data_IF_140833990403
#
_entry.id   IF_140833990403
#
_cell.length_a   1.000
_cell.length_b   1.000
_cell.length_c   1.000
_cell.angle_alpha   90.00
_cell.angle_beta   90.00
_cell.angle_gamma   90.00
#
_symmetry.space_group_name_H-M   'P 1'
#
loop_
_entity.id
_entity.type
_entity.pdbx_description
1 polymer ?
#
# COMPACT_ATOMS: atom_id res chain seq x y z
N UNK A 1 6.03 -2.26 21.87
CA UNK A 1 5.59 -3.68 22.00
C UNK A 1 4.31 -3.70 22.40
N UNK A 2 3.73 -4.58 21.59
CA UNK A 2 2.14 -5.35 21.54
C UNK A 2 2.06 -5.83 23.17
N UNK A 3 0.45 -5.88 23.54
CA UNK A 3 0.13 -6.62 24.57
C UNK A 3 -0.18 -7.99 24.21
N UNK A 4 -0.60 -8.17 22.92
CA UNK A 4 -0.92 -9.19 22.19
C UNK A 4 -0.72 -9.54 20.99
N UNK A 5 -0.94 -10.64 20.11
CA UNK A 5 -1.35 -10.88 18.93
C UNK A 5 -2.13 -9.81 17.84
N UNK A 6 -3.41 -10.33 18.98
CA UNK A 6 -4.75 -9.05 18.23
C UNK A 6 -4.02 -7.92 18.06
N UNK A 7 -3.36 -7.20 19.16
CA UNK A 7 -3.26 -6.24 19.07
C UNK A 7 -2.30 -5.31 18.00
N UNK A 8 -1.21 -6.47 18.08
CA UNK A 8 -0.06 -6.52 16.93
C UNK A 8 -0.65 -6.49 15.09
N UNK A 9 -1.75 -7.01 15.18
CA UNK A 9 -2.71 -7.66 13.91
C UNK A 9 -3.47 -6.29 13.30
N UNK A 10 -3.96 -5.75 14.20
CA UNK A 10 -5.11 -4.81 14.43
C UNK A 10 -3.83 -3.59 13.56
N UNK A 11 -2.76 -3.10 14.07
CA UNK A 11 -1.46 -2.41 13.83
C UNK A 11 -1.06 -2.72 12.08
N UNK A 12 -1.07 -3.75 12.12
CA UNK A 12 -0.41 -3.99 10.67
C UNK A 12 -1.14 -3.53 9.70
N UNK A 13 -3.03 -4.50 9.87
CA UNK A 13 -4.03 -4.07 9.23
C UNK A 13 -4.03 -2.49 8.42
N UNK A 14 -3.92 -1.42 10.13
CA UNK A 14 -4.23 0.12 10.04
C UNK A 14 -2.85 0.29 9.23
N UNK A 15 -1.87 0.13 9.50
CA UNK A 15 -0.79 1.01 8.81
C UNK A 15 -0.69 0.39 7.22
N UNK A 16 -1.56 -1.16 6.60
CA UNK A 16 -1.29 -0.98 5.39
C UNK A 16 -1.92 -0.30 4.75
N UNK A 17 -3.54 -0.01 5.37
CA UNK A 17 -4.79 0.85 4.59
C UNK A 17 -4.39 1.80 4.86
N UNK A 18 -3.54 2.41 5.77
CA UNK A 18 -4.12 4.13 6.33
C UNK A 18 -2.47 4.59 5.70
N UNK A 19 -1.40 3.59 5.19
CA UNK A 19 -0.39 4.59 5.08
C UNK A 19 0.40 3.51 4.14
N UNK A 20 0.59 2.68 3.99
CA UNK A 20 0.93 1.91 3.00
C UNK A 20 0.35 2.00 1.17
N UNK A 21 -0.47 1.72 1.46
CA UNK A 21 -1.47 1.93 0.47
C UNK A 21 -2.23 3.04 0.01
N UNK A 22 -1.48 4.04 0.90
CA UNK A 22 -2.08 5.24 0.12
C UNK A 22 -1.23 6.74 0.40
N UNK A 23 -0.44 5.89 1.03
CA UNK A 23 0.60 7.48 1.25
C UNK A 23 2.62 6.51 0.61
N UNK A 24 3.35 7.68 0.06
CA UNK A 24 4.67 7.56 -0.62
C UNK A 24 5.78 7.98 -0.13
N UNK A 25 6.36 6.73 1.10
CA UNK A 25 7.61 6.54 1.56
C UNK A 25 8.77 6.57 0.69
N UNK A 26 8.56 6.10 -0.20
CA UNK A 26 9.82 6.30 -1.37
C UNK A 26 10.08 6.64 -2.66
N UNK A 27 9.88 8.25 -2.46
CA UNK A 27 9.57 8.82 -4.12
C UNK A 27 10.61 8.20 -4.92
N UNK A 28 11.69 8.08 -4.46
CA UNK A 28 13.25 8.22 -4.79
C UNK A 28 13.39 6.85 -6.00
N UNK A 29 12.56 5.84 -5.80
CA UNK A 29 12.94 4.74 -7.05
C UNK A 29 11.34 4.17 -7.58
N UNK A 30 10.64 5.58 -7.66
CA UNK A 30 9.43 5.21 -9.04
C UNK A 30 8.36 4.57 -8.51
N UNK A 31 8.31 4.08 -7.18
CA UNK A 31 7.24 3.26 -6.32
C UNK A 31 6.07 3.63 -6.58
N UNK A 32 4.86 3.16 -7.30
CA UNK A 32 3.61 3.43 -6.91
C UNK A 32 2.56 2.40 -5.76
N UNK A 33 1.96 3.21 -5.45
CA UNK A 33 1.44 2.49 -3.81
C UNK A 33 -0.07 1.69 -5.08
N UNK A 34 0.12 0.77 -4.44
CA UNK A 34 -1.68 -0.21 -4.88
C UNK A 34 -2.44 0.63 -5.49
N UNK A 35 -2.93 1.36 -4.77
CA UNK A 35 -4.24 2.76 -5.20
C UNK A 35 -4.09 3.25 -6.48
N UNK A 36 -2.45 3.76 -6.68
CA UNK A 36 -2.10 4.49 -7.80
C UNK A 36 -1.71 4.02 -8.87
N UNK A 37 -1.21 2.12 -8.77
CA UNK A 37 -0.91 1.45 -9.81
C UNK A 37 -2.56 1.00 -10.44
N UNK A 38 -3.62 0.66 -9.85
CA UNK A 38 -4.97 0.29 -10.43
C UNK A 38 -5.77 1.29 -10.64
N UNK A 39 -5.31 2.71 -10.36
CA UNK A 39 -6.16 3.75 -11.35
C UNK A 39 -4.69 4.16 -12.73
N UNK A 40 -4.16 3.40 -13.14
CA UNK A 40 -3.28 3.48 -14.45
C UNK A 40 -4.42 2.85 -14.92
N UNK A 41 -4.55 3.73 -16.72
CA UNK A 41 -5.11 2.68 -17.32
C UNK A 41 -4.86 1.82 -17.78
N UNK A 42 -5.45 0.64 -17.95
CA UNK A 42 -5.24 -0.71 -18.89
C UNK A 42 -4.27 -0.23 -20.18
N UNK A 43 -3.13 -0.88 -20.00
CA UNK A 43 -2.26 -1.12 -21.40
C UNK A 43 -3.36 -0.94 -22.04
N UNK A 44 -2.97 -0.52 -23.48
CA UNK A 44 -3.92 -0.39 -24.70
C UNK A 44 -3.07 -1.90 -24.81
N UNK A 45 -4.16 -2.60 -25.40
CA UNK A 45 -4.64 -4.09 -25.63
C UNK A 45 -3.27 -4.57 -26.41
N UNK A 46 -2.48 -5.47 -26.01
CA UNK A 46 -1.24 -5.79 -26.66
C UNK A 46 -1.87 -7.34 -27.25
N UNK A 47 -2.01 -7.09 -28.65
CA UNK A 47 -2.56 -7.99 -29.41
C UNK A 47 -1.66 -7.87 -30.93
#
# INVERSE_FOLDING_TARGET
VFADLAEARAEVEYYLGTYYNTQRLHSAIGYRTPTQFEQLPSPPNQL
#
